data_IF_840577562743
#
_entry.id   IF_840577562743
#
_cell.length_a   1.000
_cell.length_b   1.000
_cell.length_c   1.000
_cell.angle_alpha   90.00
_cell.angle_beta   90.00
_cell.angle_gamma   90.00
#
_symmetry.space_group_name_H-M   'P 1'
#
loop_
_entity.id
_entity.type
_entity.pdbx_description
1 polymer ?
#
# COMPACT_ATOMS: atom_id res chain seq x y z
N UNK A 1 7.26 -4.81 -12.63
CA UNK A 1 7.47 -4.47 -11.20
C UNK A 1 6.61 -6.04 -10.58
N UNK A 2 7.85 -6.53 -10.05
CA UNK A 2 7.70 -7.67 -8.89
C UNK A 2 7.24 -7.22 -7.58
N UNK A 3 5.60 -7.17 -7.06
CA UNK A 3 5.76 -6.39 -5.81
C UNK A 3 5.05 -7.63 -4.50
N UNK A 4 5.44 -7.52 -3.66
CA UNK A 4 5.05 -8.43 -2.61
C UNK A 4 4.10 -7.59 -1.60
N UNK A 5 2.59 -8.53 -1.38
CA UNK A 5 2.18 -7.57 -0.56
C UNK A 5 2.44 -7.99 0.93
N UNK A 6 2.50 -6.74 2.17
CA UNK A 6 2.64 -7.29 3.45
C UNK A 6 1.51 -6.82 4.40
N UNK A 7 1.02 -5.79 3.46
CA UNK A 7 -0.52 -4.55 4.05
C UNK A 7 -0.95 -4.28 2.96
N UNK A 8 -2.50 -3.75 3.44
CA UNK A 8 -3.25 -3.21 2.70
C UNK A 8 -3.75 -1.98 3.25
N UNK A 9 -4.70 -1.28 2.97
CA UNK A 9 -4.79 0.12 2.97
C UNK A 9 -6.40 0.15 3.46
N UNK A 10 -6.97 0.96 4.40
CA UNK A 10 -7.91 0.17 4.93
C UNK A 10 -9.46 0.66 4.26
N UNK A 11 -9.25 0.87 3.15
CA UNK A 11 -10.26 1.62 1.71
C UNK A 11 -10.45 0.35 0.85
N UNK A 12 -11.73 -0.67 0.88
CA UNK A 12 -11.76 -1.14 0.06
C UNK A 12 -12.87 -0.79 -1.04
N UNK A 13 -12.86 -0.92 -2.53
CA UNK A 13 -14.55 -0.68 -3.14
C UNK A 13 -13.92 -1.67 -4.61
N UNK A 14 -15.34 -1.85 -4.96
CA UNK A 14 -15.24 -2.72 -6.46
C UNK A 14 -15.78 -1.74 -7.16
N UNK A 15 -15.46 -1.99 -8.24
CA UNK A 15 -16.16 -0.98 -9.44
C UNK A 15 -16.87 -2.24 -10.68
N UNK A 16 -18.11 -1.93 -11.48
CA UNK A 16 -18.44 -2.96 -12.21
C UNK A 16 -18.57 -1.92 -13.32
N UNK A 17 -18.45 -2.63 -14.52
CA UNK A 17 -18.59 -2.48 -15.62
C UNK A 17 -20.12 -1.82 -15.82
N UNK A 18 -20.12 -0.60 -16.95
CA UNK A 18 -21.35 -0.24 -17.09
C UNK A 18 -21.95 -0.80 -17.74
N UNK A 19 -21.76 -1.33 -18.67
CA UNK A 19 -22.42 -2.50 -19.68
C UNK A 19 -23.06 -3.71 -18.79
N UNK A 20 -24.70 -3.36 -18.89
CA UNK A 20 -25.57 -4.34 -18.30
C UNK A 20 -26.18 -5.00 -18.91
N UNK A 21 -25.36 -5.13 -20.18
CA UNK A 21 -25.54 -6.45 -21.14
C UNK A 21 -24.53 -7.82 -20.67
N UNK A 22 -23.91 -7.58 -20.24
CA UNK A 22 -22.56 -8.23 -19.81
C UNK A 22 -23.63 -9.03 -18.13
N UNK A 23 -23.67 -10.55 -18.68
CA UNK A 23 -23.86 -11.04 -17.31
C UNK A 23 -22.91 -11.60 -15.84
N UNK A 24 -22.27 -10.69 -16.22
CA UNK A 24 -20.27 -10.92 -15.84
C UNK A 24 -20.62 -9.97 -15.12
N UNK A 25 -20.56 -8.68 -15.26
CA UNK A 25 -20.46 -7.22 -14.61
C UNK A 25 -20.37 -6.86 -13.20
N UNK A 26 -20.81 -7.48 -12.56
CA UNK A 26 -20.76 -7.25 -11.51
C UNK A 26 -20.50 -8.71 -10.65
N UNK A 27 -19.82 -9.74 -10.88
CA UNK A 27 -18.95 -10.51 -10.58
C UNK A 27 -17.77 -10.93 -11.72
N UNK A 28 -17.47 -11.40 -12.78
CA UNK A 28 -15.74 -11.75 -13.13
C UNK A 28 -15.28 -10.88 -13.35
N UNK A 29 -16.09 -10.21 -13.99
CA UNK A 29 -15.21 -8.36 -14.34
C UNK A 29 -15.26 -7.38 -13.28
N UNK A 30 -15.66 -7.79 -12.12
CA UNK A 30 -15.46 -6.32 -11.53
C UNK A 30 -13.84 -5.68 -11.49
N UNK A 31 -13.49 -4.85 -11.14
CA UNK A 31 -12.28 -4.56 -10.84
C UNK A 31 -12.33 -3.87 -9.00
N UNK A 32 -11.15 -4.30 -8.35
CA UNK A 32 -11.22 -4.07 -6.84
C UNK A 32 -9.98 -3.04 -6.63
N UNK A 33 -10.35 -2.20 -6.05
CA UNK A 33 -9.54 -1.06 -5.73
C UNK A 33 -9.56 -0.91 -4.01
N UNK A 34 -8.03 -0.91 -3.94
CA UNK A 34 -7.81 -0.63 -2.10
C UNK A 34 -6.68 0.85 -2.18
N UNK A 35 -7.00 1.77 -1.31
CA UNK A 35 -6.08 2.78 -0.87
C UNK A 35 -5.95 3.60 0.73
N UNK A 36 -5.38 3.81 0.89
CA UNK A 36 -5.34 4.62 2.35
C UNK A 36 -6.45 5.50 2.73
N UNK A 37 -7.18 5.11 3.49
CA UNK A 37 -8.05 5.81 4.83
C UNK A 37 -8.05 5.90 6.45
N UNK A 38 -9.02 6.46 6.93
CA UNK A 38 -8.93 6.48 8.06
C UNK A 38 -10.22 6.33 8.76
N UNK A 39 -10.23 5.59 9.84
CA UNK A 39 -11.80 4.66 10.34
C UNK A 39 -11.81 6.39 11.66
N UNK A 40 -13.37 6.79 11.34
CA UNK A 40 -13.34 7.83 12.62
C UNK A 40 -14.42 7.45 12.85
N UNK A 41 -14.74 6.80 14.18
CA UNK A 41 -15.85 5.69 14.78
C UNK A 41 -16.20 4.90 13.72
N UNK A 42 -17.56 4.72 13.21
CA UNK A 42 -17.95 3.56 11.91
C UNK A 42 -17.87 4.29 10.87
N UNK A 43 -17.33 5.57 10.41
CA UNK A 43 -17.31 6.26 8.95
C UNK A 43 -16.02 6.03 8.68
N UNK A 44 -15.49 5.85 7.23
CA UNK A 44 -14.42 5.95 6.39
C UNK A 44 -14.03 6.92 6.17
N UNK A 45 -13.42 7.93 6.20
CA UNK A 45 -12.36 9.34 5.99
C UNK A 45 -11.67 9.14 5.12
N UNK A 46 -11.50 9.82 3.67
CA UNK A 46 -10.88 10.10 2.73
C UNK A 46 -10.07 11.24 3.08
N UNK A 47 -9.09 11.24 3.28
CA UNK A 47 -8.82 12.99 3.66
C UNK A 47 -7.64 12.85 3.17
N UNK A 48 -6.98 12.67 1.61
CA UNK A 48 -5.80 12.34 1.21
C UNK A 48 -5.09 13.33 0.74
N UNK A 49 -3.67 13.58 1.76
CA UNK A 49 -2.75 14.16 0.73
C UNK A 49 -1.81 13.74 0.01
N UNK A 50 -2.16 12.81 -0.21
CA UNK A 50 -1.28 11.94 -1.41
C UNK A 50 -2.48 10.78 -1.95
N UNK A 51 -3.15 11.16 -3.11
CA UNK A 51 -4.61 10.45 -3.55
C UNK A 51 -3.81 9.55 -4.85
N UNK A 52 -3.69 8.03 -3.96
CA UNK A 52 -3.71 7.19 -5.46
C UNK A 52 -4.21 6.13 -4.56
N UNK A 53 -4.29 4.66 -5.48
CA UNK A 53 -4.92 3.60 -5.04
C UNK A 53 -3.83 2.36 -5.97
N UNK A 54 -4.41 1.23 -5.33
CA UNK A 54 -4.08 -0.17 -6.21
C UNK A 54 -5.55 -0.79 -7.04
N UNK A 55 -5.03 -1.24 -8.20
CA UNK A 55 -6.12 -2.32 -8.47
C UNK A 55 -5.50 -3.49 -8.76
N UNK A 56 -6.81 -4.65 -8.60
CA UNK A 56 -6.53 -5.81 -8.96
C UNK A 56 -7.92 -5.92 -10.06
N UNK A 57 -7.66 -6.61 -11.19
CA UNK A 57 -8.47 -7.50 -11.92
C UNK A 57 -8.87 -9.09 -11.68
N UNK A 58 -9.83 -9.52 -12.06
CA UNK A 58 -10.29 -10.65 -11.53
C UNK A 58 -8.99 -12.21 -12.49
N UNK A 59 -8.34 -11.30 -13.14
CA UNK A 59 -7.58 -12.68 -13.71
C UNK A 59 -5.91 -12.12 -12.94
N UNK A 60 -5.86 -11.09 -11.77
CA UNK A 60 -4.50 -11.27 -11.19
C UNK A 60 -4.12 -12.37 -10.32
N UNK A 61 -5.00 -13.46 -9.96
CA UNK A 61 -5.33 -14.27 -9.23
C UNK A 61 -4.89 -13.56 -8.00
N UNK A 62 -6.36 -12.37 -7.48
CA UNK A 62 -6.56 -11.92 -6.29
C UNK A 62 -8.29 -12.19 -6.31
N UNK A 63 -8.33 -13.06 -4.97
CA UNK A 63 -9.64 -13.38 -4.52
C UNK A 63 -10.06 -11.78 -3.39
N UNK A 64 -11.45 -11.50 -3.53
CA UNK A 64 -11.72 -10.67 -3.18
C UNK A 64 -12.40 -10.67 -2.11
N UNK A 65 -13.13 -11.76 -1.96
CA UNK A 65 -13.87 -12.50 -0.90
C UNK A 65 -12.45 -12.63 0.79
N UNK A 66 -11.58 -12.61 -0.09
CA UNK A 66 -10.39 -13.24 1.11
C UNK A 66 -9.78 -12.27 0.92
N UNK A 67 -9.02 -10.91 1.21
CA UNK A 67 -7.98 -10.39 0.13
C UNK A 67 -6.83 -10.55 1.82
N UNK A 68 -7.05 -11.21 2.70
CA UNK A 68 -5.68 -11.47 3.11
C UNK A 68 -5.25 -12.51 2.63
N UNK A 69 -5.55 -13.34 2.13
CA UNK A 69 -5.17 -14.23 1.31
C UNK A 69 -3.90 -13.53 0.56
N UNK A 70 -4.20 -12.47 -0.17
CA UNK A 70 -2.74 -12.03 -0.89
C UNK A 70 -1.76 -11.70 0.08
N UNK A 71 -1.40 -11.43 1.67
CA UNK A 71 -0.63 -11.07 2.10
C UNK A 71 0.58 -12.36 1.93
N UNK A 72 1.73 -11.74 2.02
CA UNK A 72 3.16 -12.13 1.57
C UNK A 72 2.92 -12.82 -0.07
N UNK A 73 1.82 -12.79 -0.69
CA UNK A 73 2.29 -13.31 -2.20
C UNK A 73 3.05 -11.84 -2.96
N UNK A 74 3.49 -12.81 -4.15
CA UNK A 74 4.46 -11.67 -4.92
C UNK A 74 3.36 -11.61 -6.18
N UNK A 75 3.33 -10.03 -6.68
CA UNK A 75 1.94 -9.38 -7.73
C UNK A 75 3.43 -9.58 -9.20
N UNK A 76 3.36 -9.43 -10.56
CA UNK A 76 3.57 -8.94 -11.58
C UNK A 76 2.63 -7.07 -11.71
N UNK A 77 3.42 -6.35 -11.46
CA UNK A 77 2.22 -4.85 -11.95
C UNK A 77 3.02 -4.42 -12.54
N UNK A 78 2.37 -3.39 -13.07
CA UNK A 78 2.75 -2.26 -14.03
C UNK A 78 3.24 -1.04 -13.22
N UNK A 79 4.03 -1.05 -12.72
CA UNK A 79 4.62 -0.15 -11.78
C UNK A 79 3.64 1.39 -11.23
N UNK A 80 3.91 2.30 -10.42
CA UNK A 80 2.99 3.55 -10.09
C UNK A 80 3.07 4.08 -11.34
N UNK A 81 2.22 4.50 -11.78
CA UNK A 81 1.48 5.39 -13.03
C UNK A 81 0.53 6.67 -12.22
N UNK A 82 0.83 8.06 -12.88
CA UNK A 82 -0.28 9.42 -12.90
C UNK A 82 -1.19 9.16 -13.34
N UNK A 83 -2.04 8.80 -13.43
CA UNK A 83 -3.47 8.80 -13.79
C UNK A 83 -4.28 9.58 -13.76
N UNK A 84 -4.83 11.06 -13.93
CA UNK A 84 -5.75 11.89 -13.42
C UNK A 84 -5.37 12.49 -12.15
N UNK A 85 -3.97 12.67 -12.25
CA UNK A 85 -3.72 13.34 -11.35
C UNK A 85 -3.34 12.64 -9.79
N UNK A 86 -3.67 11.03 -9.59
CA UNK A 86 -3.76 10.24 -9.07
C UNK A 86 -2.37 9.58 -8.73
N UNK A 87 -2.25 8.58 -8.41
CA UNK A 87 -1.01 7.67 -8.56
C UNK A 87 -2.16 5.81 -8.58
N UNK A 88 -1.86 5.29 -9.78
CA UNK A 88 -2.30 3.98 -10.21
C UNK A 88 -1.48 3.07 -10.25
N UNK A 89 -1.69 2.02 -9.62
CA UNK A 89 -0.51 0.62 -9.63
C UNK A 89 -1.66 -0.66 -9.82
N UNK A 90 -1.13 -1.14 -11.09
CA UNK A 90 -2.35 -2.17 -11.61
C UNK A 90 -1.75 -3.24 -11.15
N UNK A 91 -1.87 -4.12 -10.38
CA UNK A 91 -1.82 -6.14 -10.17
C UNK A 91 -2.70 -6.70 -11.10
N UNK A 92 -0.86 -7.58 -11.85
CA UNK A 92 -1.65 -7.94 -13.56
C UNK A 92 -1.88 -9.50 -13.19
N UNK A 93 -0.83 -9.97 -12.17
CA UNK A 93 -0.91 -11.53 -12.36
C UNK A 93 -0.21 -11.72 -11.23
N UNK A 94 -0.64 -12.41 -10.56
CA UNK A 94 0.12 -13.44 -8.90
C UNK A 94 1.41 -14.41 -9.61
N UNK A 95 2.49 -13.95 -8.96
CA UNK A 95 3.53 -14.76 -9.74
C UNK A 95 4.11 -15.47 -8.43
N UNK A 96 4.65 -16.53 -7.98
CA UNK A 96 5.19 -17.20 -7.58
C UNK A 96 6.21 -16.47 -6.49
N UNK A 97 7.47 -17.80 -5.98
CA UNK A 97 8.14 -16.90 -5.19
C UNK A 97 9.41 -16.42 -5.02
N UNK A 98 9.15 -15.68 -6.44
CA UNK A 98 10.63 -14.40 -6.86
C UNK A 98 10.43 -13.32 -5.79
N UNK A 99 11.89 -13.00 -5.87
CA UNK A 99 12.35 -12.25 -5.25
C UNK A 99 11.54 -10.95 -5.76
N UNK A 100 11.17 -10.53 -4.81
CA UNK A 100 10.07 -9.07 -4.99
C UNK A 100 10.99 -7.87 -5.14
N UNK A 101 11.22 -6.65 -6.14
CA UNK A 101 11.52 -5.62 -6.52
C UNK A 101 10.63 -4.61 -5.39
N UNK A 102 9.63 -4.43 -4.80
CA UNK A 102 9.40 -3.64 -3.53
C UNK A 102 8.32 -4.47 -3.07
N UNK A 103 7.96 -3.85 -1.92
CA UNK A 103 6.88 -4.27 -0.69
C UNK A 103 5.71 -3.24 -0.69
N UNK A 104 4.62 -3.91 -0.97
CA UNK A 104 3.55 -2.83 -0.45
C UNK A 104 3.49 -2.87 0.90
N UNK A 105 3.08 -1.70 1.38
CA UNK A 105 3.24 -1.85 2.97
C UNK A 105 2.19 -0.70 3.46
N UNK A 106 1.79 -0.69 4.50
CA UNK A 106 0.42 0.00 5.03
C UNK A 106 0.95 0.25 6.50
N UNK A 107 1.78 1.76 6.65
CA UNK A 107 1.58 2.18 8.19
C UNK A 107 0.71 3.19 8.43
N UNK A 108 0.47 3.28 9.55
CA UNK A 108 -0.30 4.19 10.72
C UNK A 108 0.01 4.20 11.73
N UNK A 109 -0.56 5.42 12.58
CA UNK A 109 0.33 6.60 13.84
C UNK A 109 0.39 5.77 14.63
N UNK A 110 -1.01 5.01 14.79
CA UNK A 110 -1.11 4.16 16.18
C UNK A 110 0.46 3.15 16.57
N UNK A 111 0.42 2.28 15.45
CA UNK A 111 1.73 1.16 15.47
C UNK A 111 2.84 1.66 15.08
N UNK A 112 2.88 2.28 14.19
CA UNK A 112 4.24 3.08 13.48
C UNK A 112 4.70 4.53 13.78
N UNK A 113 4.07 4.91 14.97
CA UNK A 113 4.45 6.49 15.64
C UNK A 113 4.03 7.55 14.43
N UNK A 114 4.61 8.83 14.89
CA UNK A 114 3.76 9.92 13.55
C UNK A 114 5.34 10.00 12.95
N UNK A 115 4.72 10.52 11.58
CA UNK A 115 5.77 10.39 10.11
C UNK A 115 5.32 12.10 9.92
N UNK A 116 6.49 12.84 9.48
CA UNK A 116 6.80 14.18 9.46
C UNK A 116 6.48 14.45 7.84
N UNK A 117 5.18 14.05 7.00
CA UNK A 117 5.02 13.76 5.60
C UNK A 117 5.23 15.28 5.29
N UNK A 118 5.04 16.89 5.72
CA UNK A 118 5.29 17.79 5.12
C UNK A 118 6.89 18.17 5.19
N UNK A 119 7.85 16.87 6.23
CA UNK A 119 9.50 17.72 5.94
C UNK A 119 9.99 16.70 5.36
N UNK A 120 11.15 17.36 4.53
CA UNK A 120 12.00 16.06 3.80
C UNK A 120 12.77 15.22 4.63
N UNK A 121 12.92 14.03 4.00
CA UNK A 121 13.97 13.39 5.17
C UNK A 121 13.12 12.16 5.57
N UNK A 122 11.66 11.88 5.85
CA UNK A 122 10.69 11.08 5.95
C UNK A 122 11.13 10.13 5.42
N UNK A 123 11.86 9.76 4.11
CA UNK A 123 12.13 8.77 3.60
C UNK A 123 13.28 8.43 3.04
N UNK A 124 13.81 7.49 2.47
CA UNK A 124 14.80 6.86 1.35
C UNK A 124 14.40 7.57 0.27
N UNK A 125 15.18 7.26 -0.98
CA UNK A 125 14.91 7.60 -2.38
C UNK A 125 13.80 6.27 -3.11
N UNK A 126 13.99 5.17 -2.44
CA UNK A 126 13.41 3.88 -3.10
C UNK A 126 12.24 3.64 -2.31
N UNK A 127 11.75 4.63 -1.44
CA UNK A 127 10.10 4.64 -0.77
C UNK A 127 9.53 5.33 -2.25
N UNK A 128 7.82 4.76 -2.52
CA UNK A 128 7.21 5.61 -3.31
C UNK A 128 6.05 5.32 -2.64
N UNK A 129 5.25 6.97 -2.10
CA UNK A 129 4.00 6.82 -1.73
C UNK A 129 2.95 6.11 -3.13
N UNK A 130 2.06 5.58 -2.14
CA UNK A 130 0.98 5.02 -3.33
C UNK A 130 -0.31 5.77 -2.97
N UNK A 131 -0.78 5.96 -1.68
CA UNK A 131 -1.73 7.05 -0.87
C UNK A 131 -1.74 6.88 0.36
N UNK A 132 -1.79 8.16 0.96
CA UNK A 132 -1.81 8.99 2.23
C UNK A 132 -3.04 9.42 2.44
N UNK A 133 -3.91 9.31 3.37
CA UNK A 133 -4.88 9.81 4.43
C UNK A 133 -4.58 10.47 5.70
N UNK A 134 -4.59 11.27 5.82
CA UNK A 134 -4.60 12.07 7.12
C UNK A 134 -5.63 13.06 7.87
N UNK A 135 -5.54 12.94 8.88
CA UNK A 135 -6.71 13.74 9.87
C UNK A 135 -6.47 13.61 11.48
N UNK A 136 -5.83 15.33 11.44
CA UNK A 136 -4.92 15.70 12.89
C UNK A 136 -3.82 15.14 12.67
N UNK A 137 -3.60 14.33 14.54
CA UNK A 137 -1.94 13.62 14.24
C UNK A 137 -2.52 12.45 13.36
N UNK A 138 -3.58 11.49 13.31
CA UNK A 138 -3.91 10.16 12.66
C UNK A 138 -3.34 10.07 11.31
N UNK A 139 -3.11 9.46 10.58
CA UNK A 139 -2.32 8.60 9.04
C UNK A 139 -2.38 7.52 8.83
N UNK A 140 -3.09 7.11 8.15
CA UNK A 140 -2.69 5.83 7.18
C UNK A 140 -1.53 6.37 6.02
N UNK A 141 -0.94 5.31 5.93
CA UNK A 141 0.45 5.90 4.53
C UNK A 141 0.48 4.76 3.95
N UNK A 142 -0.17 4.04 2.67
CA UNK A 142 0.40 3.27 2.07
C UNK A 142 1.35 3.73 0.75
N UNK A 143 2.80 2.67 1.11
CA UNK A 143 3.71 2.94 0.19
C UNK A 143 4.10 1.39 -0.45
N UNK A 144 4.94 1.92 -1.54
CA UNK A 144 6.10 0.88 -2.54
C UNK A 144 7.30 1.08 -1.71
N UNK A 145 8.09 0.07 -0.83
CA UNK A 145 9.12 0.33 -0.34
C UNK A 145 9.75 -0.84 -0.87
N UNK A 146 11.58 -0.32 -1.51
CA UNK A 146 12.29 -1.06 -2.26
C UNK A 146 13.18 -2.04 -0.93
N UNK A 147 14.05 -2.99 -1.11
CA UNK A 147 14.81 -3.99 -0.38
C UNK A 147 15.92 -2.74 0.28
N UNK A 148 16.06 -2.80 1.55
CA UNK A 148 17.05 -1.88 2.10
C UNK A 148 16.46 -0.60 2.36
N UNK A 149 15.60 -0.10 1.83
CA UNK A 149 15.23 1.63 1.62
C UNK A 149 14.00 1.51 3.16
N UNK A 150 14.23 3.12 3.65
CA UNK A 150 13.65 3.08 4.78
C UNK A 150 12.13 4.25 4.72
N UNK A 151 11.31 4.29 5.97
CA UNK A 151 10.82 5.70 6.15
C UNK A 151 10.57 5.47 7.67
N UNK A 152 11.39 7.04 7.80
CA UNK A 152 11.28 7.66 9.06
C UNK A 152 9.86 8.31 9.75
N UNK A 153 9.94 8.09 11.53
CA UNK A 153 8.85 7.85 11.95
C UNK A 153 9.76 8.58 13.46
N UNK A 154 8.99 8.82 14.31
CA UNK A 154 9.33 9.62 15.80
C UNK A 154 9.91 8.37 16.72
N UNK A 155 9.35 6.90 16.06
CA UNK A 155 9.72 6.02 16.71
C UNK A 155 11.17 5.22 16.39
N UNK A 156 11.92 5.58 15.40
CA UNK A 156 12.82 5.15 14.30
C UNK A 156 12.17 5.03 12.74
N UNK A 157 12.91 3.81 12.24
CA UNK A 157 13.28 3.83 10.89
C UNK A 157 12.59 2.38 10.84
N UNK A 158 11.59 2.52 9.76
CA UNK A 158 10.54 1.01 9.85
C UNK A 158 11.40 1.35 8.20
N UNK A 159 11.61 -0.52 8.14
CA UNK A 159 12.02 -0.85 6.72
C UNK A 159 10.83 -2.55 6.56
N UNK A 160 11.19 -3.22 5.48
CA UNK A 160 10.94 -4.74 5.60
C UNK A 160 12.38 -5.70 5.93
N UNK A 161 11.00 -6.10 6.80
CA UNK A 161 12.16 -7.44 7.74
C UNK A 161 12.64 -8.26 6.98
N UNK A 162 13.69 -8.96 7.22
CA UNK A 162 14.19 -9.83 6.79
C UNK A 162 13.80 -11.09 5.75
N UNK A 163 12.22 -11.33 6.91
CA UNK A 163 11.38 -11.88 6.59
C UNK A 163 10.91 -11.89 4.87
N UNK A 164 10.90 -10.71 4.90
CA UNK A 164 10.14 -10.00 3.17
C UNK A 164 8.83 -9.96 3.59
N UNK A 165 7.76 -10.27 5.11
CA UNK A 165 6.56 -10.56 5.34
C UNK A 165 5.80 -9.36 6.64
N UNK A 166 7.14 -8.83 6.97
CA UNK A 166 6.93 -7.66 7.91
C UNK A 166 7.74 -6.44 7.74
N UNK A 167 7.19 -5.55 8.20
CA UNK A 167 8.01 -4.49 9.04
C UNK A 167 8.84 -4.08 9.93
N UNK A 168 10.10 -4.02 10.05
CA UNK A 168 10.93 -4.19 11.05
C UNK A 168 11.35 -2.74 11.23
N UNK A 169 11.46 -2.14 13.03
CA UNK A 169 11.97 -1.07 13.20
C UNK A 169 13.47 -0.90 13.73
N UNK A 170 14.31 -0.20 13.32
CA UNK A 170 15.78 0.25 13.67
C UNK A 170 15.57 1.56 14.47
N UNK A 171 15.35 1.49 16.12
CA UNK A 171 15.54 2.50 16.64
C UNK A 171 16.91 3.09 15.99
N UNK A 172 17.26 4.54 15.49
CA UNK A 172 18.03 5.28 16.18
C UNK A 172 18.35 5.90 17.79
N UNK A 173 19.78 4.89 17.72
CA UNK A 173 19.73 5.05 19.33
C UNK A 173 20.52 6.32 19.27
N UNK A 174 20.38 6.99 19.93
CA UNK A 174 20.84 8.86 19.92
C UNK A 174 22.51 8.57 19.74
N UNK A 175 22.63 9.23 18.36
CA UNK A 175 24.16 9.89 18.01
C UNK A 175 25.32 8.99 18.00
N UNK A 176 25.69 7.41 17.66
CA UNK A 176 26.75 7.28 17.88
C UNK A 176 26.68 6.12 16.74
N UNK A 177 27.26 6.54 15.69
CA UNK A 177 27.89 5.01 14.31
C UNK A 177 28.68 4.29 15.41
N UNK A 178 28.46 2.93 15.10
CA UNK A 178 29.21 2.15 15.43
C UNK A 178 29.67 1.26 14.30
#
# INVERSE_FOLDING_TARGET
MQVRVISFGSNWWAMHSSDRSDPYCFRRRAAYFNAAALMCGRRLHHSAIYPGQIRFNAESGFDPEFPSRALGKTFLCSGPNLLAGKIHLLFQQLVGTMQPEAFLVTLNSVDHGQIRFRRPGWMSSGVQPISISTRGPRFEAMLLIRPGDWVQSDLGRWHVGADGHSLSLSCTRDGVIA
#
